data_IF_193121892571
#
_entry.id   IF_193121892571
#
_cell.length_a   1.000
_cell.length_b   1.000
_cell.length_c   1.000
_cell.angle_alpha   90.00
_cell.angle_beta   90.00
_cell.angle_gamma   90.00
#
_symmetry.space_group_name_H-M   'P 1'
#
loop_
_entity.id
_entity.type
_entity.pdbx_description
1 polymer ?
#
# COMPACT_ATOMS: atom_id res chain seq x y z
N UNK A 1 -32.74 -32.50 -99.09
CA UNK A 1 -32.49 -33.35 -97.40
C UNK A 1 -32.19 -32.19 -96.86
N UNK A 2 -33.23 -32.13 -95.83
CA UNK A 2 -32.37 -31.26 -94.65
C UNK A 2 -31.67 -31.65 -93.69
N UNK A 3 -30.50 -31.06 -93.33
CA UNK A 3 -29.58 -31.49 -92.20
C UNK A 3 -30.38 -31.46 -90.86
N UNK A 4 -30.16 -32.46 -89.95
CA UNK A 4 -31.27 -32.59 -88.73
C UNK A 4 -30.42 -31.75 -88.11
N UNK A 5 -30.96 -30.71 -87.18
CA UNK A 5 -30.68 -30.15 -85.95
C UNK A 5 -30.86 -30.76 -84.99
N UNK A 6 -29.89 -30.76 -84.27
CA UNK A 6 -29.96 -31.01 -82.49
C UNK A 6 -29.02 -30.26 -81.70
N UNK A 7 -29.95 -30.23 -80.91
CA UNK A 7 -29.69 -29.33 -79.57
C UNK A 7 -28.41 -30.09 -78.47
N UNK A 8 -27.89 -29.17 -77.89
CA UNK A 8 -26.69 -29.43 -77.46
C UNK A 8 -26.84 -30.61 -75.80
N UNK A 9 -27.92 -30.61 -75.74
CA UNK A 9 -28.65 -31.25 -74.16
C UNK A 9 -28.82 -30.08 -73.45
N UNK A 10 -29.87 -30.35 -72.23
CA UNK A 10 -29.51 -29.76 -71.01
C UNK A 10 -29.29 -30.69 -69.71
N UNK A 11 -28.27 -30.23 -69.48
CA UNK A 11 -27.93 -30.88 -68.16
C UNK A 11 -28.76 -30.22 -67.00
N UNK A 12 -29.21 -31.40 -66.11
CA UNK A 12 -30.32 -31.39 -64.93
C UNK A 12 -29.46 -31.35 -63.64
N UNK A 13 -29.18 -30.54 -63.04
CA UNK A 13 -28.41 -30.19 -61.77
C UNK A 13 -29.44 -29.66 -60.67
N UNK A 14 -29.20 -30.70 -59.37
CA UNK A 14 -30.19 -30.85 -58.45
C UNK A 14 -29.12 -30.72 -56.99
N UNK A 15 -28.11 -30.19 -56.90
CA UNK A 15 -27.05 -30.35 -56.11
C UNK A 15 -27.25 -28.66 -55.67
N UNK A 16 -27.27 -28.38 -54.20
CA UNK A 16 -27.34 -26.94 -53.93
C UNK A 16 -25.30 -26.70 -53.57
N UNK A 17 -25.47 -25.53 -54.00
CA UNK A 17 -23.89 -25.33 -53.57
C UNK A 17 -23.82 -25.10 -51.99
N UNK A 18 -22.44 -25.02 -51.60
CA UNK A 18 -22.09 -24.93 -50.06
C UNK A 18 -20.95 -23.57 -50.03
N UNK A 19 -21.73 -22.89 -48.61
CA UNK A 19 -20.93 -21.86 -48.15
C UNK A 19 -20.15 -21.75 -47.42
N UNK A 20 -19.01 -21.15 -46.63
CA UNK A 20 -18.88 -21.38 -45.24
C UNK A 20 -19.05 -20.27 -44.46
N UNK A 21 -18.42 -20.43 -42.79
CA UNK A 21 -19.55 -19.37 -42.36
C UNK A 21 -18.78 -17.87 -42.49
N UNK A 22 -19.47 -17.07 -42.78
CA UNK A 22 -18.97 -15.57 -42.96
C UNK A 22 -17.76 -14.68 -41.41
N UNK A 23 -17.18 -14.23 -41.95
CA UNK A 23 -16.01 -13.73 -40.63
C UNK A 23 -16.66 -12.08 -40.84
N UNK A 24 -17.38 -11.50 -39.47
CA UNK A 24 -17.29 -10.08 -39.38
C UNK A 24 -15.91 -9.38 -39.39
N UNK A 25 -15.79 -8.13 -39.69
CA UNK A 25 -14.42 -7.55 -40.09
C UNK A 25 -13.92 -7.76 -41.35
N UNK A 26 -12.64 -7.21 -41.54
CA UNK A 26 -11.98 -7.15 -42.81
C UNK A 26 -10.91 -8.34 -42.71
N UNK A 27 -10.27 -8.79 -44.03
CA UNK A 27 -9.81 -9.71 -44.67
C UNK A 27 -8.37 -9.60 -44.06
N UNK A 28 -7.86 -10.39 -42.88
CA UNK A 28 -6.67 -10.39 -42.48
C UNK A 28 -5.84 -9.44 -41.13
N UNK A 29 -7.46 -9.19 -40.63
CA UNK A 29 -7.41 -8.66 -38.89
C UNK A 29 -8.07 -9.78 -37.99
N UNK A 30 -8.88 -10.81 -38.34
CA UNK A 30 -9.22 -11.81 -37.38
C UNK A 30 -10.95 -11.73 -37.23
N UNK A 31 -11.54 -12.11 -36.73
CA UNK A 31 -13.18 -12.57 -36.25
C UNK A 31 -13.22 -11.20 -35.74
N UNK A 32 -13.98 -10.31 -35.65
CA UNK A 32 -14.41 -8.71 -35.10
C UNK A 32 -15.58 -8.91 -34.32
N UNK A 33 -15.59 -9.61 -33.14
CA UNK A 33 -16.61 -9.81 -32.08
C UNK A 33 -16.87 -8.58 -31.23
N UNK A 34 -16.58 -7.55 -31.63
CA UNK A 34 -16.94 -5.80 -30.54
C UNK A 34 -16.35 -4.72 -31.95
N UNK A 35 -16.97 -3.85 -32.02
CA UNK A 35 -16.99 -2.34 -32.59
C UNK A 35 -17.41 -1.44 -31.81
N UNK A 36 -16.57 -0.18 -32.18
CA UNK A 36 -17.22 1.32 -32.10
C UNK A 36 -17.89 1.90 -32.77
N UNK A 37 -17.94 1.45 -34.24
CA UNK A 37 -18.45 2.25 -35.24
C UNK A 37 -19.43 1.53 -35.59
N UNK A 38 -20.73 3.41 -35.69
CA UNK A 38 -22.02 2.90 -35.82
C UNK A 38 -22.25 3.05 -37.05
N UNK A 39 -21.41 3.20 -38.19
CA UNK A 39 -21.82 3.58 -39.68
C UNK A 39 -21.65 2.51 -40.49
N UNK A 40 -20.77 1.49 -40.04
CA UNK A 40 -20.46 0.55 -40.72
C UNK A 40 -20.39 -0.70 -40.40
N UNK A 41 -21.43 -2.21 -41.52
CA UNK A 41 -20.53 -3.35 -41.32
C UNK A 41 -19.88 -3.75 -42.35
N UNK A 42 -18.94 -4.55 -42.27
CA UNK A 42 -18.04 -5.71 -42.90
C UNK A 42 -17.91 -7.08 -42.54
N UNK A 43 -17.88 -7.97 -43.58
CA UNK A 43 -18.04 -9.55 -43.44
C UNK A 43 -17.03 -9.81 -44.85
N UNK A 44 -16.42 -11.10 -44.80
CA UNK A 44 -16.02 -11.23 -45.92
C UNK A 44 -15.87 -13.26 -45.57
N UNK A 45 -15.44 -13.89 -46.76
CA UNK A 45 -15.73 -15.24 -46.29
C UNK A 45 -14.92 -15.72 -47.54
N UNK A 46 -14.29 -16.71 -47.28
CA UNK A 46 -13.39 -17.72 -47.74
C UNK A 46 -14.49 -18.11 -49.46
N UNK A 47 -14.06 -18.04 -50.63
CA UNK A 47 -14.80 -18.40 -52.02
C UNK A 47 -15.13 -20.06 -51.86
N UNK A 48 -16.49 -20.14 -52.36
CA UNK A 48 -16.84 -21.59 -52.38
C UNK A 48 -15.87 -22.31 -53.16
N UNK A 49 -15.77 -23.53 -53.32
CA UNK A 49 -15.10 -24.68 -54.07
C UNK A 49 -16.11 -25.16 -55.51
N UNK A 50 -17.27 -24.57 -55.37
CA UNK A 50 -18.46 -25.24 -56.17
C UNK A 50 -18.24 -24.35 -57.85
N UNK A 51 -17.78 -25.78 -58.78
CA UNK A 51 -17.20 -24.95 -60.12
C UNK A 51 -18.16 -24.81 -60.84
N UNK A 52 -19.49 -24.40 -60.98
CA UNK A 52 -20.77 -23.70 -61.12
C UNK A 52 -21.53 -23.04 -60.21
N UNK A 53 -21.09 -22.21 -59.32
CA UNK A 53 -20.94 -20.71 -58.85
C UNK A 53 -21.69 -19.66 -59.67
N UNK A 54 -22.76 -18.98 -59.46
CA UNK A 54 -22.92 -17.57 -60.30
C UNK A 54 -22.73 -17.02 -59.41
N UNK A 55 -23.33 -16.54 -57.86
CA UNK A 55 -22.91 -15.64 -57.55
C UNK A 55 -23.63 -15.81 -55.55
N UNK A 56 -23.39 -15.23 -55.23
CA UNK A 56 -23.67 -15.17 -53.75
C UNK A 56 -24.46 -13.94 -53.18
N UNK A 57 -25.34 -14.46 -52.38
CA UNK A 57 -26.15 -13.29 -51.51
C UNK A 57 -25.71 -13.06 -50.09
N UNK A 58 -25.36 -11.82 -49.90
CA UNK A 58 -25.30 -11.49 -48.46
C UNK A 58 -26.65 -10.98 -48.02
N UNK A 59 -26.70 -10.50 -46.52
CA UNK A 59 -27.33 -10.12 -45.67
C UNK A 59 -27.08 -9.90 -44.42
N UNK A 60 -27.29 -8.33 -43.89
CA UNK A 60 -27.22 -8.33 -42.54
C UNK A 60 -28.33 -7.99 -42.04
N UNK A 61 -28.48 -8.50 -40.89
CA UNK A 61 -29.82 -8.54 -39.58
C UNK A 61 -29.08 -8.50 -37.71
N UNK A 62 -30.34 -8.10 -37.35
CA UNK A 62 -29.96 -8.13 -36.07
C UNK A 62 -30.30 -9.71 -35.26
N UNK A 63 -30.38 -10.84 -36.21
CA UNK A 63 -31.34 -12.27 -35.96
C UNK A 63 -30.61 -13.08 -37.38
N UNK A 64 -29.81 -14.03 -36.48
CA UNK A 64 -29.20 -15.42 -37.64
C UNK A 64 -29.93 -15.74 -38.37
N UNK A 65 -29.68 -15.62 -39.97
CA UNK A 65 -29.76 -15.61 -41.16
C UNK A 65 -31.65 -14.60 -41.48
N UNK A 66 -31.54 -13.44 -40.74
CA UNK A 66 -32.35 -12.44 -41.01
C UNK A 66 -31.90 -11.41 -42.20
N UNK A 67 -32.63 -9.96 -42.61
CA UNK A 67 -32.08 -9.48 -43.26
C UNK A 67 -33.05 -7.67 -43.11
N UNK A 68 -33.10 -7.80 -41.79
CA UNK A 68 -33.86 -6.73 -41.38
C UNK A 68 -32.63 -5.43 -41.36
N UNK A 69 -31.46 -5.05 -41.69
CA UNK A 69 -30.28 -4.11 -41.65
C UNK A 69 -30.29 -3.94 -43.18
N UNK A 70 -29.64 -5.17 -44.12
CA UNK A 70 -29.36 -4.99 -45.13
C UNK A 70 -30.60 -6.13 -45.46
N UNK A 71 -31.04 -5.63 -46.70
CA UNK A 71 -31.79 -7.11 -47.50
C UNK A 71 -30.86 -8.08 -48.23
N UNK A 72 -31.04 -9.12 -48.51
CA UNK A 72 -30.64 -10.17 -49.71
C UNK A 72 -30.24 -9.08 -50.78
N UNK A 73 -28.54 -9.10 -50.80
CA UNK A 73 -27.63 -8.31 -51.80
C UNK A 73 -26.86 -9.33 -52.16
N UNK A 74 -27.39 -9.13 -53.81
CA UNK A 74 -25.84 -10.29 -54.76
C UNK A 74 -24.82 -9.29 -55.39
N UNK A 75 -23.67 -10.50 -54.85
CA UNK A 75 -22.53 -10.58 -54.90
C UNK A 75 -21.73 -11.52 -55.96
N UNK A 76 -20.54 -11.04 -56.84
CA UNK A 76 -19.46 -12.01 -56.67
C UNK A 76 -18.57 -11.61 -56.12
N UNK A 77 -18.21 -11.09 -55.23
CA UNK A 77 -16.85 -10.56 -54.50
C UNK A 77 -17.29 -11.79 -52.90
N UNK A 78 -16.46 -11.71 -52.54
CA UNK A 78 -15.59 -12.35 -51.43
C UNK A 78 -15.91 -11.72 -49.54
N UNK A 79 -16.37 -10.12 -50.29
CA UNK A 79 -16.26 -9.29 -49.32
C UNK A 79 -17.76 -8.77 -49.28
N UNK A 80 -17.94 -8.13 -48.04
CA UNK A 80 -19.57 -7.00 -48.10
C UNK A 80 -19.07 -5.88 -47.28
N UNK A 81 -19.21 -4.68 -47.74
CA UNK A 81 -19.02 -3.44 -46.65
C UNK A 81 -20.11 -2.91 -47.12
N UNK A 82 -20.84 -2.10 -45.91
CA UNK A 82 -22.07 -1.63 -46.27
C UNK A 82 -21.95 -0.12 -45.22
N UNK A 83 -21.81 1.30 -45.93
CA UNK A 83 -21.88 2.53 -45.02
C UNK A 83 -23.25 2.55 -44.76
N UNK A 84 -23.35 3.89 -43.91
CA UNK A 84 -24.22 4.55 -43.60
C UNK A 84 -25.18 4.21 -42.89
N UNK A 85 -25.16 3.26 -42.09
CA UNK A 85 -25.91 2.87 -41.16
C UNK A 85 -25.69 3.51 -39.68
N UNK A 86 -27.26 3.13 -39.09
CA UNK A 86 -26.98 3.98 -37.47
C UNK A 86 -27.09 2.72 -36.27
N UNK A 87 -26.01 2.04 -35.97
CA UNK A 87 -25.97 1.02 -35.44
C UNK A 87 -26.18 1.00 -33.65
N UNK A 88 -26.71 0.72 -33.03
CA UNK A 88 -27.20 0.73 -31.89
C UNK A 88 -26.43 -0.37 -30.57
N UNK A 89 -26.28 0.67 -29.80
CA UNK A 89 -25.09 0.32 -28.48
C UNK A 89 -26.13 -1.31 -27.78
N UNK A 90 -24.89 -2.13 -27.94
CA UNK A 90 -25.06 -3.28 -27.31
C UNK A 90 -25.94 -4.23 -27.80
N UNK A 91 -26.48 -4.23 -29.41
CA UNK A 91 -26.83 -4.91 -30.13
C UNK A 91 -26.06 -5.67 -31.35
N UNK A 92 -26.35 -7.12 -31.33
CA UNK A 92 -25.51 -7.79 -32.23
C UNK A 92 -25.94 -7.49 -33.63
N UNK A 93 -25.14 -7.74 -34.68
CA UNK A 93 -25.07 -8.03 -36.34
C UNK A 93 -24.76 -9.18 -36.47
N UNK A 94 -25.22 -9.36 -37.45
CA UNK A 94 -24.57 -11.00 -37.65
C UNK A 94 -25.32 -10.70 -39.35
N UNK A 95 -23.71 -11.02 -39.94
CA UNK A 95 -23.68 -11.08 -41.50
C UNK A 95 -24.17 -12.85 -41.89
N UNK A 96 -24.97 -12.69 -43.01
CA UNK A 96 -25.97 -13.91 -43.60
C UNK A 96 -25.23 -14.30 -44.64
N UNK A 97 -24.96 -15.20 -44.93
CA UNK A 97 -24.55 -15.43 -46.98
C UNK A 97 -25.04 -16.55 -46.89
N UNK A 98 -25.45 -16.87 -48.39
CA UNK A 98 -25.74 -17.73 -49.20
C UNK A 98 -25.24 -17.96 -50.71
N UNK A 99 -24.58 -18.65 -51.58
CA UNK A 99 -24.51 -19.09 -53.14
C UNK A 99 -25.79 -19.41 -53.69
N UNK A 100 -25.72 -19.25 -55.00
CA UNK A 100 -26.40 -19.89 -55.94
C UNK A 100 -25.67 -20.00 -56.82
N UNK A 101 -25.82 -21.33 -57.41
CA UNK A 101 -25.37 -22.26 -58.79
C UNK A 101 -26.18 -21.63 -59.96
N UNK A 102 -25.19 -21.89 -61.33
CA UNK A 102 -25.47 -21.80 -62.67
C UNK A 102 -27.00 -22.10 -62.90
N UNK A 103 -27.67 -23.06 -62.36
CA UNK A 103 -28.80 -23.56 -62.28
C UNK A 103 -30.06 -23.31 -61.72
N UNK A 104 -29.58 -22.47 -60.24
CA UNK A 104 -30.10 -21.16 -59.91
C UNK A 104 -30.42 -22.44 -58.57
N UNK A 105 -29.71 -23.28 -57.85
CA UNK A 105 -30.17 -23.98 -56.52
C UNK A 105 -29.01 -23.33 -55.86
N UNK A 106 -29.97 -22.65 -54.21
CA UNK A 106 -29.34 -21.70 -53.55
C UNK A 106 -28.79 -22.96 -52.33
N UNK A 107 -27.68 -22.28 -51.59
CA UNK A 107 -26.99 -22.99 -50.75
C UNK A 107 -27.78 -22.76 -49.22
N UNK A 108 -27.80 -23.36 -48.12
CA UNK A 108 -28.18 -23.05 -46.99
C UNK A 108 -27.74 -21.70 -46.74
N UNK A 109 -28.42 -21.11 -45.84
CA UNK A 109 -27.52 -19.59 -44.95
C UNK A 109 -26.89 -20.12 -43.97
N UNK A 110 -25.47 -19.45 -44.31
CA UNK A 110 -24.89 -19.38 -43.20
C UNK A 110 -23.97 -18.28 -42.69
N UNK A 111 -24.33 -17.77 -41.00
CA UNK A 111 -24.23 -16.98 -40.85
C UNK A 111 -22.81 -16.48 -39.67
N UNK A 112 -22.39 -15.07 -39.13
CA UNK A 112 -20.93 -15.40 -38.52
C UNK A 112 -21.94 -15.36 -37.03
N UNK A 113 -20.53 -15.69 -36.05
CA UNK A 113 -21.48 -15.31 -34.83
C UNK A 113 -21.69 -13.79 -34.32
N UNK A 114 -21.91 -12.69 -35.56
CA UNK A 114 -22.04 -11.69 -34.65
C UNK A 114 -20.90 -10.76 -34.42
N UNK A 115 -21.26 -9.44 -34.49
CA UNK A 115 -20.46 -8.21 -34.17
C UNK A 115 -21.45 -7.67 -33.25
N UNK A 116 -20.50 -7.06 -31.45
CA UNK A 116 -21.49 -6.25 -30.68
C UNK A 116 -20.81 -5.11 -30.88
N UNK A 117 -21.98 -3.82 -31.03
CA UNK A 117 -21.86 -2.32 -30.98
C UNK A 117 -21.25 -1.88 -29.67
N UNK A 118 -20.24 -1.18 -29.10
CA UNK A 118 -20.36 -1.14 -28.48
C UNK A 118 -19.51 0.19 -28.38
N UNK A 119 -20.54 1.30 -27.66
CA UNK A 119 -20.09 3.28 -27.57
C UNK A 119 -19.37 3.72 -26.17
N UNK A 120 -19.86 3.14 -25.32
CA UNK A 120 -19.89 3.83 -23.80
C UNK A 120 -18.48 2.44 -23.40
N UNK A 121 -17.63 3.78 -23.08
CA UNK A 121 -16.47 3.04 -22.28
C UNK A 121 -16.53 2.50 -20.84
N UNK A 122 -15.75 1.56 -20.07
CA UNK A 122 -16.22 0.73 -18.46
C UNK A 122 -16.87 2.15 -17.75
N UNK A 123 -17.70 1.49 -16.94
CA UNK A 123 -18.12 2.05 -15.43
C UNK A 123 -17.08 2.72 -14.67
N UNK A 124 -16.66 3.27 -14.06
CA UNK A 124 -15.48 3.78 -13.09
C UNK A 124 -15.92 3.18 -11.71
N UNK A 125 -14.82 2.46 -11.05
CA UNK A 125 -14.97 1.52 -9.61
C UNK A 125 -14.53 2.75 -8.41
N UNK A 126 -13.70 2.15 -7.61
CA UNK A 126 -13.95 2.88 -6.46
C UNK A 126 -11.66 2.63 -6.42
N UNK A 127 -10.97 3.75 -5.98
CA UNK A 127 -9.63 3.49 -5.75
C UNK A 127 -9.37 4.01 -4.52
N UNK A 128 -8.42 3.22 -3.80
CA UNK A 128 -7.58 3.50 -2.47
C UNK A 128 -6.27 3.64 -2.81
N UNK A 129 -5.44 3.99 -1.58
CA UNK A 129 -3.81 4.04 -1.43
C UNK A 129 -4.20 2.78 -0.33
N UNK A 130 -2.97 2.01 -0.95
CA UNK A 130 -3.27 0.72 -0.19
C UNK A 130 -3.30 -0.52 -1.02
N UNK A 131 -3.52 -1.47 -0.60
CA UNK A 131 -4.04 -2.90 -0.95
C UNK A 131 -5.22 -3.58 -0.40
N UNK A 132 -4.98 -2.91 1.12
CA UNK A 132 -6.86 -3.80 1.79
C UNK A 132 -7.57 -2.78 2.36
N UNK A 133 -6.61 -1.26 2.85
CA UNK A 133 -7.38 -0.50 3.28
C UNK A 133 -6.71 0.72 2.67
N UNK A 134 -7.69 1.74 2.63
CA UNK A 134 -7.26 3.45 2.36
C UNK A 134 -6.15 4.14 3.54
N UNK A 135 -4.97 4.24 2.84
CA UNK A 135 -3.91 4.76 3.96
C UNK A 135 -3.49 6.12 3.21
N UNK A 136 -3.52 6.96 4.64
CA UNK A 136 -3.22 8.38 4.16
C UNK A 136 -1.50 8.49 4.70
N UNK A 137 -0.94 7.52 5.17
CA UNK A 137 0.66 8.31 5.01
C UNK A 137 1.53 6.46 4.82
N UNK A 138 2.63 6.98 4.40
CA UNK A 138 3.73 5.96 3.67
C UNK A 138 5.14 6.64 4.05
N UNK A 139 5.67 5.46 4.70
CA UNK A 139 7.34 5.48 4.86
C UNK A 139 8.18 5.51 3.63
N UNK A 140 7.47 4.60 2.70
CA UNK A 140 8.22 4.77 1.34
C UNK A 140 8.63 5.78 0.77
N UNK A 141 9.70 5.20 0.09
CA UNK A 141 10.80 7.01 -0.69
C UNK A 141 10.55 6.49 -1.50
N UNK A 142 10.40 5.74 -2.58
CA UNK A 142 10.44 5.43 -4.34
C UNK A 142 9.28 4.98 -4.51
N UNK A 143 8.34 4.44 -3.88
CA UNK A 143 6.80 3.54 -4.25
C UNK A 143 5.72 3.95 -3.98
N UNK A 144 4.38 3.67 -4.37
CA UNK A 144 3.52 3.71 -3.92
C UNK A 144 2.82 2.70 -4.43
N UNK A 145 1.64 2.17 -3.68
CA UNK A 145 0.41 1.03 -4.06
C UNK A 145 -0.76 1.73 -4.10
N UNK A 146 -1.42 1.23 -4.39
CA UNK A 146 -2.75 1.17 -4.90
C UNK A 146 -3.81 0.28 -4.94
N UNK A 147 -4.74 0.52 -4.60
CA UNK A 147 -5.78 -1.31 -5.31
C UNK A 147 -7.39 -0.04 -6.04
N UNK A 148 -8.04 -0.77 -6.68
CA UNK A 148 -9.18 -0.85 -7.06
C UNK A 148 -10.38 -1.49 -7.59
N UNK A 149 -11.70 -1.24 -7.00
CA UNK A 149 -12.91 -2.25 -7.38
C UNK A 149 -13.84 -1.36 -8.42
N UNK A 150 -14.56 -2.75 -8.38
CA UNK A 150 -15.97 -2.29 -9.51
C UNK A 150 -16.20 -1.36 -10.69
N UNK A 151 -14.59 -1.69 -11.34
CA UNK A 151 -14.81 -0.82 -13.06
C UNK A 151 -15.76 -2.12 -13.18
N UNK A 152 -16.33 -1.89 -14.35
CA UNK A 152 -17.46 -2.67 -15.14
C UNK A 152 -17.65 -2.30 -16.49
N UNK A 153 -17.20 -3.09 -17.32
CA UNK A 153 -17.89 -2.82 -18.87
C UNK A 153 -18.24 -4.28 -19.49
N UNK A 154 -19.63 -4.02 -19.62
CA UNK A 154 -20.57 -5.01 -19.72
C UNK A 154 -20.76 -5.72 -21.32
N UNK A 155 -20.54 -5.02 -22.31
CA UNK A 155 -20.06 -5.15 -23.34
C UNK A 155 -19.22 -5.82 -23.55
N UNK A 156 -17.99 -5.10 -24.15
CA UNK A 156 -17.10 -5.36 -24.24
C UNK A 156 -15.88 -6.15 -23.70
N UNK A 157 -16.03 -5.40 -22.91
CA UNK A 157 -14.77 -5.80 -21.42
C UNK A 157 -13.78 -5.20 -21.06
N UNK A 158 -13.20 -5.15 -19.73
CA UNK A 158 -12.44 -4.17 -19.98
C UNK A 158 -10.54 -4.89 -20.40
N UNK A 159 -10.05 -4.58 -21.02
CA UNK A 159 -8.76 -4.76 -21.66
C UNK A 159 -8.10 -4.11 -20.74
N UNK A 160 -7.67 -3.08 -20.34
CA UNK A 160 -6.41 -2.95 -19.89
C UNK A 160 -6.82 -1.43 -19.07
N UNK A 161 -6.28 -1.25 -17.73
CA UNK A 161 -5.95 0.21 -16.83
C UNK A 161 -4.89 0.68 -17.47
N UNK A 162 -5.08 2.27 -16.83
CA UNK A 162 -3.44 2.97 -17.37
C UNK A 162 -3.61 3.41 -15.74
N UNK A 163 -2.46 3.97 -15.12
CA UNK A 163 -2.57 4.65 -14.07
C UNK A 163 -1.24 5.74 -14.34
N UNK A 164 -1.55 6.53 -13.43
CA UNK A 164 -0.44 7.78 -13.73
C UNK A 164 -0.79 8.61 -12.22
N UNK A 165 0.77 9.36 -11.47
CA UNK A 165 0.91 10.04 -10.33
C UNK A 165 1.28 11.49 -10.67
N UNK A 166 0.79 12.14 -9.67
CA UNK A 166 0.61 13.58 -9.33
C UNK A 166 0.75 13.92 -8.25
N UNK A 167 1.44 15.47 -8.06
CA UNK A 167 1.36 15.60 -6.81
C UNK A 167 -0.07 16.71 -6.40
N UNK A 168 -0.90 17.06 -6.91
CA UNK A 168 -2.45 17.18 -6.85
C UNK A 168 -3.38 16.40 -7.53
N UNK A 169 -4.84 16.45 -6.90
CA UNK A 169 -5.44 15.33 -7.84
C UNK A 169 -5.96 15.79 -9.15
N UNK A 170 -5.37 14.41 -10.06
CA UNK A 170 -5.62 14.70 -11.52
C UNK A 170 -4.23 15.26 -12.43
N UNK A 171 -3.82 15.39 -11.63
CA UNK A 171 -2.26 15.99 -12.43
C UNK A 171 -1.42 14.51 -12.34
N UNK A 172 -0.36 14.67 -12.94
CA UNK A 172 0.86 13.35 -13.71
C UNK A 172 2.09 13.73 -13.91
N UNK A 173 2.53 14.99 -13.18
CA UNK A 173 4.11 15.62 -12.97
C UNK A 173 4.77 14.53 -12.32
N UNK A 174 4.24 13.41 -11.71
CA UNK A 174 5.71 12.59 -11.07
C UNK A 174 5.58 11.32 -12.02
N UNK A 175 4.28 10.91 -12.45
CA UNK A 175 4.26 9.83 -13.72
C UNK A 175 3.28 9.76 -14.62
N UNK A 176 3.39 10.03 -15.97
CA UNK A 176 2.24 10.47 -16.95
C UNK A 176 1.50 8.90 -16.79
N UNK A 177 0.63 8.78 -17.75
CA UNK A 177 -0.05 7.39 -17.91
C UNK A 177 0.78 6.00 -18.37
N UNK A 178 0.76 5.30 -17.84
CA UNK A 178 1.29 4.26 -17.60
C UNK A 178 0.91 3.05 -17.74
N UNK A 179 0.15 1.97 -19.38
CA UNK A 179 -0.56 1.19 -19.22
C UNK A 179 -0.14 -0.25 -18.59
N UNK A 180 -0.82 -0.84 -18.22
CA UNK A 180 -1.12 -1.90 -17.14
C UNK A 180 -2.31 -2.52 -17.82
N UNK A 181 -1.88 -4.34 -17.99
CA UNK A 181 -3.12 -5.58 -17.94
C UNK A 181 -4.09 -5.20 -17.43
N UNK A 182 -5.37 -5.96 -17.18
CA UNK A 182 -6.25 -5.92 -16.48
C UNK A 182 -5.95 -6.02 -15.36
N UNK A 183 -5.28 -5.80 -14.56
CA UNK A 183 -5.04 -6.04 -12.91
C UNK A 183 -5.23 -4.85 -12.24
N UNK A 184 -5.71 -4.99 -10.74
CA UNK A 184 -6.53 -4.19 -9.97
C UNK A 184 -5.65 -3.99 -8.84
N UNK A 185 -4.23 -3.62 -9.01
CA UNK A 185 -3.31 -3.39 -8.11
C UNK A 185 -2.18 -3.01 -8.77
N UNK A 186 -1.84 -1.87 -8.38
CA UNK A 186 -0.06 -1.49 -8.53
C UNK A 186 0.88 -1.44 -7.28
N UNK A 187 1.91 -1.84 -7.74
CA UNK A 187 3.11 -1.09 -7.25
C UNK A 187 3.49 -0.26 -7.92
N UNK A 188 3.55 1.59 -7.75
CA UNK A 188 4.31 2.38 -8.79
C UNK A 188 5.59 2.41 -8.02
N UNK A 189 6.43 1.87 -8.17
CA UNK A 189 7.97 1.70 -7.78
C UNK A 189 8.60 2.67 -8.99
N UNK A 190 9.81 2.77 -8.57
CA UNK A 190 10.92 4.08 -9.14
C UNK A 190 10.94 5.55 -9.32
N UNK A 191 9.88 6.02 -8.41
CA UNK A 191 9.29 7.43 -7.89
C UNK A 191 10.53 7.94 -7.21
N UNK A 192 10.63 9.51 -6.83
CA UNK A 192 11.13 10.17 -5.65
C UNK A 192 10.58 10.89 -5.10
N UNK A 193 9.90 10.20 -3.61
CA UNK A 193 8.96 10.81 -2.67
C UNK A 193 9.90 11.65 -2.02
N UNK A 194 8.99 12.80 -1.34
CA UNK A 194 9.47 14.04 -1.28
C UNK A 194 8.98 14.01 0.19
N UNK A 195 9.47 14.50 1.52
CA UNK A 195 8.87 13.98 2.91
C UNK A 195 8.24 15.48 2.73
N UNK A 196 6.71 15.17 3.41
CA UNK A 196 5.55 15.74 3.92
C UNK A 196 4.67 16.36 2.58
N UNK A 197 5.28 15.49 1.52
CA UNK A 197 3.89 15.62 -0.10
C UNK A 197 3.01 14.58 -0.03
N UNK A 198 2.15 15.07 -0.65
CA UNK A 198 1.19 14.56 -0.88
C UNK A 198 0.79 13.58 -2.35
N UNK A 199 0.96 12.57 -2.77
CA UNK A 199 0.84 12.24 -4.46
C UNK A 199 -0.17 11.53 -3.90
N UNK A 200 -0.70 11.58 -5.61
CA UNK A 200 -2.39 10.98 -6.20
C UNK A 200 -2.34 10.10 -6.79
N UNK A 201 -2.79 9.06 -7.04
CA UNK A 201 -2.93 7.87 -7.63
C UNK A 201 -3.91 7.84 -8.63
N UNK A 202 -4.06 8.52 -10.30
CA UNK A 202 -5.07 8.57 -10.95
C UNK A 202 -5.13 7.24 -12.14
N UNK A 203 -6.47 6.63 -12.04
CA UNK A 203 -6.40 5.29 -12.62
C UNK A 203 -7.95 5.40 -13.67
N UNK A 204 -8.01 4.43 -15.23
CA UNK A 204 -8.79 4.86 -16.02
C UNK A 204 -8.63 3.37 -16.49
N UNK A 205 -9.68 3.04 -16.86
CA UNK A 205 -9.95 1.90 -17.92
C UNK A 205 -10.08 1.65 -19.28
N UNK A 206 -9.58 0.58 -20.35
CA UNK A 206 -10.06 1.15 -21.59
C UNK A 206 -10.87 -0.05 -21.81
N UNK A 207 -11.74 -0.45 -22.46
CA UNK A 207 -12.25 -1.75 -23.47
C UNK A 207 -11.94 -2.09 -24.47
N UNK A 208 -12.06 -3.55 -25.07
CA UNK A 208 -11.91 -3.74 -26.11
C UNK A 208 -11.73 -2.84 -27.59
N UNK A 209 -12.91 -2.16 -27.42
CA UNK A 209 -12.98 -1.47 -28.46
C UNK A 209 -12.16 0.05 -28.20
N UNK A 210 -11.67 0.52 -27.07
CA UNK A 210 -10.77 1.53 -27.16
C UNK A 210 -11.11 2.70 -26.71
N UNK A 211 -12.91 2.27 -26.08
CA UNK A 211 -13.47 3.13 -25.11
C UNK A 211 -12.50 3.90 -23.78
N UNK A 212 -12.75 4.80 -23.41
CA UNK A 212 -11.89 4.61 -21.95
C UNK A 212 -13.21 5.18 -20.91
N UNK A 213 -13.08 5.40 -19.77
CA UNK A 213 -13.73 5.07 -18.52
C UNK A 213 -13.22 7.14 -18.03
N UNK A 214 -14.49 7.42 -17.10
CA UNK A 214 -13.93 8.66 -16.46
C UNK A 214 -12.39 8.29 -15.69
N UNK A 215 -11.86 9.22 -15.28
CA UNK A 215 -10.82 9.16 -14.50
C UNK A 215 -11.15 9.19 -12.89
N UNK A 216 -10.61 8.42 -12.40
CA UNK A 216 -10.81 8.38 -11.08
C UNK A 216 -9.50 8.55 -10.26
N UNK A 217 -9.70 9.10 -9.18
CA UNK A 217 -7.75 9.70 -8.05
C UNK A 217 -8.24 8.91 -6.94
N UNK A 218 -7.13 9.11 -6.40
CA UNK A 218 -7.07 8.61 -4.93
C UNK A 218 -7.67 9.89 -3.87
N UNK A 219 -8.18 10.03 -2.50
CA UNK A 219 -7.95 11.04 -2.07
C UNK A 219 -6.10 11.79 -1.91
N UNK A 220 -5.42 10.39 -1.85
CA UNK A 220 -4.53 10.90 -1.76
C UNK A 220 -3.40 10.83 -0.22
N UNK A 221 -1.92 10.18 -0.52
CA UNK A 221 -1.17 9.62 0.39
C UNK A 221 -0.01 10.66 0.71
N UNK A 222 0.20 11.16 1.71
CA UNK A 222 1.42 11.69 2.10
C UNK A 222 2.81 11.17 2.83
N UNK A 223 4.11 11.43 1.96
CA UNK A 223 5.14 10.75 2.58
C UNK A 223 5.11 11.09 3.86
N UNK A 224 6.15 10.26 4.55
CA UNK A 224 6.51 10.60 6.06
C UNK A 224 7.73 10.17 6.20
N UNK A 225 8.64 10.64 6.22
CA UNK A 225 10.05 9.98 6.18
C UNK A 225 10.61 10.59 7.47
N UNK A 226 9.84 11.11 8.72
CA UNK A 226 10.39 11.56 9.61
C UNK A 226 9.83 10.83 11.18
N UNK A 227 11.08 10.83 11.68
CA UNK A 227 10.53 9.70 13.24
C UNK A 227 10.11 10.56 14.21
N UNK A 228 9.30 9.58 15.55
CA UNK A 228 8.51 10.84 16.40
C UNK A 228 9.88 11.67 17.25
N UNK A 229 9.43 12.81 17.65
CA UNK A 229 10.56 13.24 18.36
C UNK A 229 10.28 13.12 20.04
N UNK A 230 11.23 13.00 20.85
CA UNK A 230 11.31 13.20 22.11
C UNK A 230 11.81 13.99 23.10
N UNK A 231 11.48 14.27 24.18
CA UNK A 231 12.20 15.68 24.70
C UNK A 231 13.17 15.14 25.89
N UNK A 232 12.73 14.32 27.02
CA UNK A 232 13.52 14.14 28.06
C UNK A 232 12.81 12.63 28.54
N UNK A 233 14.62 11.63 28.87
CA UNK A 233 14.31 10.64 29.58
C UNK A 233 15.38 10.81 30.95
N UNK A 234 14.34 10.67 31.95
CA UNK A 234 15.23 10.22 33.12
C UNK A 234 15.07 9.31 33.94
N UNK A 235 16.05 8.82 34.74
CA UNK A 235 16.72 8.13 35.62
C UNK A 235 15.41 7.32 36.71
N UNK A 236 15.15 6.46 37.56
CA UNK A 236 13.80 6.15 38.63
C UNK A 236 12.48 6.45 37.66
N UNK A 237 11.65 5.59 37.96
CA UNK A 237 10.02 6.10 38.12
C UNK A 237 9.18 7.36 38.59
N UNK A 238 10.15 8.02 38.87
CA UNK A 238 9.59 9.95 39.52
C UNK A 238 10.51 10.35 39.76
N UNK A 239 11.46 10.44 40.11
CA UNK A 239 12.45 11.65 40.52
C UNK A 239 13.77 11.01 39.91
N UNK A 240 14.50 12.00 39.69
CA UNK A 240 15.95 11.51 38.57
C UNK A 240 16.97 11.29 39.66
N UNK A 241 17.41 10.44 39.76
CA UNK A 241 18.61 9.79 40.83
C UNK A 241 20.08 9.37 39.92
N UNK A 242 20.94 10.20 40.71
CA UNK A 242 22.39 9.88 40.12
C UNK A 242 23.23 8.95 40.58
N UNK A 243 22.46 8.09 41.63
CA UNK A 243 23.07 6.83 42.74
C UNK A 243 22.10 5.75 42.96
N UNK A 244 22.54 4.62 42.49
CA UNK A 244 21.77 3.16 43.22
C UNK A 244 22.93 2.89 43.88
N UNK A 245 22.43 1.66 44.61
CA UNK A 245 23.08 0.59 45.17
C UNK A 245 21.94 -0.95 45.00
N UNK A 246 20.92 -0.54 43.81
CA UNK A 246 20.40 -1.80 43.71
C UNK A 246 21.24 -2.61 42.31
N UNK A 247 21.49 -3.82 42.16
CA UNK A 247 22.31 -4.52 41.14
C UNK A 247 21.51 -5.05 40.32
N UNK A 248 20.34 -5.47 40.44
CA UNK A 248 19.05 -6.49 40.05
C UNK A 248 18.13 -5.71 39.04
N UNK A 249 18.02 -4.21 39.50
CA UNK A 249 16.65 -3.52 38.31
C UNK A 249 17.37 -2.22 38.07
N UNK A 250 16.55 -1.78 37.40
CA UNK A 250 16.80 -0.46 36.57
C UNK A 250 15.51 0.47 36.35
N UNK A 251 15.26 1.25 36.89
CA UNK A 251 13.58 2.21 36.30
C UNK A 251 14.32 3.32 35.63
N UNK A 252 13.09 3.84 34.71
CA UNK A 252 12.96 5.10 34.03
C UNK A 252 12.09 5.60 33.75
N UNK A 253 11.71 7.20 33.51
CA UNK A 253 10.19 7.39 32.47
C UNK A 253 11.12 8.68 31.29
N UNK A 254 10.13 8.58 30.94
CA UNK A 254 10.59 9.64 29.27
C UNK A 254 8.75 10.38 29.33
N UNK A 255 8.71 11.88 28.93
CA UNK A 255 7.65 12.38 28.15
C UNK A 255 7.80 11.17 26.84
N UNK A 256 6.03 11.21 26.40
CA UNK A 256 6.03 10.58 25.54
C UNK A 256 6.44 11.92 23.94
N UNK A 257 6.34 10.57 23.11
CA UNK A 257 7.40 11.25 21.79
C UNK A 257 5.91 11.66 21.07
N UNK A 258 6.14 12.86 20.00
CA UNK A 258 5.19 13.24 19.36
C UNK A 258 5.34 13.12 17.92
N UNK A 259 4.64 12.72 17.07
CA UNK A 259 5.19 12.81 15.29
C UNK A 259 3.72 13.32 14.66
N UNK A 260 4.18 14.51 13.94
CA UNK A 260 2.61 15.33 13.57
C UNK A 260 2.42 14.43 12.44
N UNK A 261 2.63 14.31 11.74
CA UNK A 261 2.15 13.38 10.21
C UNK A 261 2.11 12.09 10.32
N UNK A 262 2.14 10.88 10.35
CA UNK A 262 1.86 9.40 10.85
C UNK A 262 1.42 8.92 12.05
N UNK A 263 2.03 9.85 13.36
CA UNK A 263 1.40 9.97 14.69
C UNK A 263 2.45 8.85 15.44
N UNK A 264 2.39 8.66 16.12
CA UNK A 264 3.62 7.65 17.60
C UNK A 264 2.97 6.65 18.08
N UNK A 265 3.26 5.38 16.90
CA UNK A 265 3.09 3.94 17.55
C UNK A 265 3.20 3.17 18.30
N UNK A 266 4.12 3.27 18.71
CA UNK A 266 5.11 3.26 20.28
C UNK A 266 6.43 3.69 20.35
N UNK A 267 6.68 3.26 21.70
CA UNK A 267 8.28 3.66 22.27
C UNK A 267 9.25 2.51 22.28
N UNK A 268 10.09 2.51 22.25
CA UNK A 268 11.66 1.42 22.32
C UNK A 268 12.28 2.28 23.01
N UNK A 269 12.71 1.08 24.30
CA UNK A 269 13.75 1.22 25.54
C UNK A 269 14.54 0.36 25.45
N UNK A 270 16.17 0.96 25.85
CA UNK A 270 16.84 -0.50 26.12
C UNK A 270 18.27 0.01 27.22
N UNK A 271 19.00 -0.26 27.73
CA UNK A 271 19.43 0.26 29.53
C UNK A 271 21.02 0.09 28.61
N UNK A 272 21.71 0.82 28.48
CA UNK A 272 23.17 0.77 28.12
C UNK A 272 24.03 1.28 29.09
N UNK A 273 25.27 0.26 29.29
CA UNK A 273 26.17 0.42 29.86
C UNK A 273 27.43 1.63 29.17
N UNK A 274 27.33 3.20 30.28
CA UNK A 274 28.19 3.99 29.57
C UNK A 274 29.74 3.87 29.77
N UNK A 275 30.18 2.95 30.78
CA UNK A 275 31.36 2.81 31.51
C UNK A 275 32.21 1.87 30.35
N UNK A 276 31.36 0.40 29.89
CA UNK A 276 31.40 -0.60 28.31
C UNK A 276 30.91 0.07 27.18
N UNK A 277 30.61 0.37 27.15
CA UNK A 277 30.19 1.03 25.90
C UNK A 277 29.02 0.16 25.04
N UNK A 278 28.36 -0.61 25.84
CA UNK A 278 27.57 -2.24 25.46
C UNK A 278 26.22 -1.76 26.31
N UNK A 279 25.39 -2.33 25.24
CA UNK A 279 23.71 -2.56 26.15
C UNK A 279 23.82 -3.35 27.03
N UNK A 280 23.27 -3.34 28.00
CA UNK A 280 22.90 -4.49 29.22
C UNK A 280 21.73 -4.98 28.96
N UNK A 281 20.41 -3.83 28.31
CA UNK A 281 19.32 -4.69 27.95
C UNK A 281 19.11 -4.08 26.29
N UNK A 282 18.63 -4.64 24.93
CA UNK A 282 18.23 -4.39 24.12
C UNK A 282 17.41 -3.86 23.97
N UNK A 283 17.10 -2.84 22.53
CA UNK A 283 15.76 -2.45 22.55
C UNK A 283 14.51 -3.09 22.64
N UNK A 284 13.70 -2.61 23.31
CA UNK A 284 11.95 -3.53 23.07
C UNK A 284 11.23 -2.61 23.56
N UNK A 285 10.27 -3.16 22.76
CA UNK A 285 8.85 -2.26 22.06
C UNK A 285 7.88 -2.34 23.47
N UNK A 286 7.52 -0.91 24.09
CA UNK A 286 6.72 -0.79 25.45
C UNK A 286 5.38 -0.49 25.54
N UNK A 287 4.94 -0.96 24.04
CA UNK A 287 3.86 0.16 23.27
C UNK A 287 3.95 1.95 23.64
N UNK A 288 2.98 2.37 23.97
CA UNK A 288 2.82 3.62 24.47
C UNK A 288 3.31 4.40 25.74
N UNK A 289 3.66 3.12 26.67
CA UNK A 289 3.74 3.73 28.17
C UNK A 289 4.65 4.21 28.31
N UNK A 290 5.07 5.10 29.21
CA UNK A 290 6.26 6.21 29.56
C UNK A 290 7.14 5.90 30.30
N UNK A 291 6.85 4.89 31.22
CA UNK A 291 7.91 3.99 32.12
C UNK A 291 8.32 2.95 31.91
N UNK A 292 9.36 2.17 32.45
CA UNK A 292 9.88 1.25 32.14
C UNK A 292 10.51 0.76 33.97
N UNK A 293 10.72 -0.41 33.94
CA UNK A 293 11.34 -1.08 35.29
C UNK A 293 12.20 -2.78 34.33
N UNK A 294 13.35 -2.50 34.41
CA UNK A 294 13.94 -3.68 34.31
C UNK A 294 14.48 -4.17 35.46
N UNK A 295 14.23 -6.01 35.03
CA UNK A 295 14.42 -6.76 36.59
C UNK A 295 15.24 -7.52 36.11
N UNK A 296 15.55 -8.42 36.83
CA UNK A 296 17.15 -9.62 36.84
C UNK A 296 18.63 -9.15 36.00
N UNK A 297 18.58 -8.21 36.28
CA UNK A 297 20.13 -7.30 35.70
C UNK A 297 21.31 -8.36 36.92
N UNK A 298 22.69 -7.68 36.22
CA UNK A 298 23.63 -8.08 36.96
C UNK A 298 25.02 -7.12 36.97
N UNK A 299 24.10 -5.48 37.28
CA UNK A 299 24.90 -4.44 37.38
C UNK A 299 25.92 -4.71 38.13
N UNK A 300 27.46 -3.78 36.99
CA UNK A 300 28.58 -3.68 37.57
C UNK A 300 28.36 -2.40 38.71
N UNK A 301 29.25 -2.74 39.74
CA UNK A 301 29.49 -1.74 40.72
C UNK A 301 30.46 -1.00 40.45
N UNK A 302 30.32 0.53 40.65
CA UNK A 302 31.16 1.42 40.01
C UNK A 302 31.32 1.90 38.30
N UNK A 303 30.00 1.25 37.35
CA UNK A 303 29.70 1.37 36.43
C UNK A 303 28.37 2.40 36.30
N UNK A 304 28.48 3.26 34.94
CA UNK A 304 27.04 3.85 35.11
C UNK A 304 26.25 3.45 33.89
N UNK A 305 24.65 3.99 33.97
CA UNK A 305 24.11 3.11 33.27
C UNK A 305 22.93 4.66 32.59
N UNK A 306 22.50 4.32 31.64
CA UNK A 306 21.41 5.16 30.62
C UNK A 306 20.55 4.37 30.40
N UNK A 307 19.22 4.90 30.35
CA UNK A 307 17.64 4.28 29.78
C UNK A 307 18.12 5.47 28.44
N UNK A 308 18.06 4.58 27.47
CA UNK A 308 17.99 5.29 25.88
C UNK A 308 16.43 4.98 25.64
N UNK A 309 15.96 5.86 25.05
CA UNK A 309 14.32 5.37 24.38
C UNK A 309 14.22 6.33 23.12
N UNK A 310 13.21 5.39 22.46
CA UNK A 310 13.30 6.39 20.96
C UNK A 310 11.53 6.36 20.54
N UNK A 311 11.13 6.82 19.68
CA UNK A 311 9.41 6.43 19.55
C UNK A 311 10.07 5.90 17.81
N UNK A 312 8.94 5.45 17.42
CA UNK A 312 8.30 5.03 16.06
C UNK A 312 7.21 5.45 15.63
N UNK A 313 6.78 5.52 14.23
CA UNK A 313 5.40 6.01 14.13
C UNK A 313 4.82 5.15 13.51
N UNK A 314 3.62 5.36 12.73
CA UNK A 314 2.73 4.03 12.41
C UNK A 314 3.02 4.02 10.95
N UNK A 315 4.29 4.13 10.34
CA UNK A 315 4.82 4.14 8.99
C UNK A 315 6.23 3.50 8.73
N UNK A 316 6.36 3.40 10.33
CA UNK A 316 7.79 2.68 10.63
C UNK A 316 9.20 3.59 11.20
N UNK A 317 8.94 4.65 10.96
CA UNK A 317 10.28 5.38 10.89
C UNK A 317 10.91 6.17 12.61
N UNK A 318 11.93 5.52 12.70
CA UNK A 318 12.35 5.55 13.63
C UNK A 318 12.71 7.02 14.89
N UNK A 319 12.72 7.36 15.19
CA UNK A 319 13.03 8.68 16.17
C UNK A 319 14.37 8.79 16.41
N UNK A 320 14.70 9.68 17.20
CA UNK A 320 16.40 9.98 17.57
C UNK A 320 16.16 9.56 18.55
N UNK A 321 17.56 8.86 19.33
CA UNK A 321 17.84 8.49 20.44
C UNK A 321 17.09 9.59 21.39
N UNK A 322 16.82 9.70 22.60
CA UNK A 322 17.18 10.41 24.02
C UNK A 322 17.27 9.50 25.23
N UNK A 323 18.48 10.13 26.15
CA UNK A 323 18.85 9.43 26.97
C UNK A 323 18.69 10.19 28.23
N UNK A 324 18.71 9.38 29.16
CA UNK A 324 18.85 9.78 30.55
C UNK A 324 20.57 10.24 30.93
N UNK A 325 20.33 11.00 32.05
CA UNK A 325 21.94 11.30 32.43
C UNK A 325 22.84 10.61 33.18
N UNK A 326 22.22 9.35 33.44
CA UNK A 326 22.54 8.05 34.03
C UNK A 326 23.16 7.92 35.78
N UNK A 327 23.05 6.55 36.16
CA UNK A 327 23.13 6.30 37.31
C UNK A 327 24.35 5.50 37.40
N UNK A 328 25.11 6.14 38.27
CA UNK A 328 25.95 5.38 39.22
C UNK A 328 25.64 4.26 39.69
N UNK A 329 26.67 3.10 39.69
CA UNK A 329 26.16 2.14 40.86
C UNK A 329 27.43 2.14 41.41
N UNK A 330 27.02 2.46 43.09
CA UNK A 330 27.69 2.52 44.05
C UNK A 330 27.44 1.78 45.20
N UNK A 331 27.99 0.75 45.74
CA UNK A 331 28.21 0.03 46.29
C UNK A 331 29.31 0.28 47.62
N UNK A 332 29.91 1.57 47.85
CA UNK A 332 30.71 2.40 48.61
C UNK A 332 29.89 2.74 49.55
N UNK A 333 30.35 2.00 50.77
CA UNK A 333 29.72 2.78 52.01
C UNK A 333 30.54 3.72 52.68
N UNK A 334 29.82 5.02 53.03
CA UNK A 334 30.84 6.34 53.49
C UNK A 334 31.81 5.86 55.06
N UNK A 335 32.77 6.58 54.65
CA UNK A 335 33.90 6.47 56.10
C UNK A 335 33.50 6.74 56.99
N UNK A 336 33.90 6.01 57.97
CA UNK A 336 33.27 6.34 59.67
C UNK A 336 33.28 7.52 59.71
N UNK A 337 32.32 8.95 60.59
CA UNK A 337 33.53 10.01 61.23
C UNK A 337 34.51 9.89 61.94
N UNK A 338 35.37 10.90 61.68
CA UNK A 338 36.65 11.33 62.56
C UNK A 338 36.56 12.26 63.22
N UNK A 339 37.44 11.85 64.32
CA UNK A 339 37.51 13.23 65.63
C UNK A 339 36.01 13.55 66.24
N UNK A 340 35.54 12.53 66.48
CA UNK A 340 34.48 12.60 67.27
C UNK A 340 34.78 12.99 68.48
N UNK A 341 34.05 13.93 69.13
CA UNK A 341 34.23 14.43 70.42
C UNK A 341 32.79 15.02 71.11
N UNK A 342 32.37 14.90 72.27
CA UNK A 342 31.36 15.24 72.77
C UNK A 342 32.10 16.24 74.45
N UNK A 343 31.04 17.40 74.09
CA UNK A 343 30.98 18.35 75.44
C UNK A 343 29.46 18.53 76.10
N UNK A 344 29.97 18.30 77.64
CA UNK A 344 28.65 18.66 78.43
C UNK A 344 28.31 20.34 78.38
N UNK A 345 27.53 20.92 77.91
CA UNK A 345 27.34 22.50 78.24
C UNK A 345 25.57 22.64 78.71
N UNK A 346 25.42 23.44 80.13
CA UNK A 346 24.24 23.76 80.83
C UNK A 346 22.90 22.80 80.13
N UNK A 347 23.29 21.27 80.32
CA UNK A 347 22.29 20.19 80.50
C UNK A 347 22.05 19.59 79.12
N UNK A 348 22.88 19.99 78.34
CA UNK A 348 23.12 19.28 76.66
C UNK A 348 24.53 18.52 76.76
N UNK A 349 24.47 17.90 75.69
CA UNK A 349 25.96 17.28 74.89
C UNK A 349 25.88 17.88 73.65
N UNK A 350 26.93 18.88 73.17
CA UNK A 350 27.36 19.02 72.18
C UNK A 350 28.62 17.87 71.45
N UNK A 351 27.90 17.89 70.09
CA UNK A 351 28.69 16.53 69.39
C UNK A 351 29.54 17.41 68.38
N UNK A 352 30.45 16.96 68.06
CA UNK A 352 31.29 17.40 66.84
C UNK A 352 32.18 16.51 66.49
N UNK A 353 31.96 16.54 64.58
CA UNK A 353 33.32 15.58 64.53
C UNK A 353 33.89 16.06 63.19
N UNK A 354 34.94 15.13 62.25
CA UNK A 354 35.53 15.82 61.26
C UNK A 354 34.28 15.15 59.92
N UNK A 355 33.65 16.46 59.39
CA UNK A 355 32.78 16.36 58.42
C UNK A 355 33.57 15.43 57.00
N UNK A 356 32.81 14.42 56.83
CA UNK A 356 33.26 13.56 55.39
C UNK A 356 33.16 14.49 54.49
N UNK A 357 33.92 13.81 53.09
CA UNK A 357 34.23 14.56 52.16
C UNK A 357 33.85 13.55 50.60
N UNK A 358 32.99 12.52 50.93
CA UNK A 358 32.23 12.10 49.99
C UNK A 358 31.13 12.77 49.69
N UNK A 359 30.59 12.79 48.12
CA UNK A 359 29.86 13.49 48.16
C UNK A 359 28.04 13.30 47.49
N UNK A 360 28.17 11.64 47.81
CA UNK A 360 27.38 11.20 47.83
C UNK A 360 26.49 10.79 49.63
N UNK A 361 27.35 11.79 50.45
CA UNK A 361 26.51 11.23 51.95
C UNK A 361 25.51 12.31 52.31
N UNK A 362 24.54 11.20 52.83
CA UNK A 362 23.12 11.68 52.96
C UNK A 362 22.74 12.34 54.15
N UNK A 363 23.18 11.51 55.21
CA UNK A 363 23.68 12.09 56.61
C UNK A 363 24.10 11.14 58.03
N UNK A 364 24.29 11.81 58.79
CA UNK A 364 25.01 10.54 60.04
C UNK A 364 23.82 10.43 60.96
N UNK A 365 23.66 9.11 61.52
CA UNK A 365 22.62 8.92 62.14
C UNK A 365 23.56 9.08 63.60
N UNK A 366 23.08 9.50 64.81
CA UNK A 366 23.54 9.72 66.12
C UNK A 366 22.95 8.83 66.78
N UNK A 367 23.81 7.87 67.20
CA UNK A 367 22.61 6.48 68.31
C UNK A 367 23.64 7.43 69.62
N UNK A 368 22.71 7.22 70.96
CA UNK A 368 22.81 7.48 72.53
C UNK A 368 22.41 6.17 73.17
N UNK A 369 22.61 6.17 73.84
CA UNK A 369 22.43 5.29 75.82
C UNK A 369 23.16 5.06 76.73
N UNK A 370 22.85 4.75 77.79
CA UNK A 370 23.79 4.15 78.92
C UNK A 370 24.87 2.99 78.93
N UNK A 371 25.11 2.74 77.30
CA UNK A 371 25.80 1.66 77.20
C UNK A 371 26.74 1.44 76.16
N UNK A 372 27.69 1.41 76.08
CA UNK A 372 28.69 1.26 74.96
C UNK A 372 28.50 0.58 73.93
N UNK A 373 28.08 1.56 72.79
CA UNK A 373 27.82 0.80 71.54
C UNK A 373 26.26 1.55 71.20
N UNK A 374 25.66 2.79 71.68
CA UNK A 374 24.18 2.47 72.06
C UNK A 374 23.69 2.48 70.17
N UNK A 375 22.53 1.76 70.25
CA UNK A 375 21.80 1.04 69.22
C UNK A 375 20.41 2.02 69.37
N UNK A 376 20.07 2.86 70.30
CA UNK A 376 19.06 3.52 70.05
C UNK A 376 19.15 4.57 69.00
N UNK A 377 18.51 5.21 67.74
CA UNK A 377 18.85 5.99 67.31
C UNK A 377 17.95 7.47 67.96
N UNK A 378 18.70 8.30 68.10
CA UNK A 378 18.38 9.69 68.78
C UNK A 378 17.69 10.47 67.20
N UNK A 379 18.34 10.76 66.63
CA UNK A 379 18.41 11.64 65.47
C UNK A 379 19.18 11.60 64.31
N UNK A 380 19.27 12.13 63.13
CA UNK A 380 19.90 12.37 62.07
C UNK A 380 20.40 13.78 61.97
N UNK A 381 21.35 13.77 60.99
CA UNK A 381 21.87 15.17 61.33
C UNK A 381 22.45 15.18 59.38
N UNK A 382 22.53 16.36 58.73
CA UNK A 382 23.17 16.82 57.72
C UNK A 382 24.97 17.39 57.76
N UNK A 383 24.42 18.16 59.16
CA UNK A 383 25.93 18.86 59.81
C UNK A 383 26.53 18.04 60.84
N UNK A 384 28.01 18.69 60.69
CA UNK A 384 28.88 17.95 61.38
C UNK A 384 28.89 18.17 63.16
N UNK A 385 27.91 18.96 63.17
CA UNK A 385 28.07 19.65 64.64
C UNK A 385 26.21 19.12 65.03
N UNK A 386 25.82 18.71 66.16
CA UNK A 386 25.05 18.66 66.42
C UNK A 386 24.77 19.25 68.25
N UNK A 387 23.62 19.29 68.96
CA UNK A 387 23.40 19.69 69.98
C UNK A 387 22.09 18.18 70.42
N UNK A 388 22.30 17.60 71.33
CA UNK A 388 21.86 16.20 71.89
C UNK A 388 21.08 16.68 73.30
N UNK A 389 19.91 16.59 73.62
CA UNK A 389 19.40 16.95 74.97
C UNK A 389 19.45 15.49 75.68
#
# INVERSE_FOLDING_TARGET
>A
MSVPFSSNGITVDLFDPTVGIPFDGVVGEGELDYQANTNSLVAHWAPTLEPELDYYEYSFSTTIGGDDIIPWTATTDTIATVDSLNLIHAQIYFANLRAFDLAGNPSFVSSSNGVTVDLYGPITGIIIDGLSEDEIYTGAIDSLVASWTDFADTVSGIQYFEYGVGTTSGNLDIREWTEIGPVLTINAGGLTLIDVTTYYISVKATDLVGNFSEIVTTNGITADHSGPVGTIATDSDSTDIDLQNDLVSFSGHWESFSDEYSGLAYHETALYNVTNASYEENWTNVGIDTTITFYGLDLIAGSTYELHVRGVDAVGNTGAIINSDGVLIDLTAPIAPLDLVGWFTTGRILLEWTANTEVDLGYYSIYGGTENNPTDLLFTSMENTVEAF
#
